data_IF_385565353618
#
_entry.id   IF_385565353618
#
_cell.length_a   1.000
_cell.length_b   1.000
_cell.length_c   1.000
_cell.angle_alpha   90.00
_cell.angle_beta   90.00
_cell.angle_gamma   90.00
#
_symmetry.space_group_name_H-M   'P 1'
#
loop_
_entity.id
_entity.type
_entity.pdbx_description
1 polymer ?
#
# COMPACT_ATOMS: atom_id res chain seq x y z
N UNK A 1 -0.38 9.25 18.68
CA UNK A 1 -1.33 9.29 17.90
C UNK A 1 -1.27 8.78 16.66
N UNK A 2 -1.68 7.57 15.61
CA UNK A 2 -1.22 7.34 14.29
C UNK A 2 -2.41 8.29 13.67
N UNK A 3 -1.41 9.24 12.42
CA UNK A 3 -2.53 9.62 11.30
C UNK A 3 -1.83 8.89 10.24
N UNK A 4 -2.56 9.53 9.05
CA UNK A 4 -2.18 8.60 7.82
C UNK A 4 -2.55 10.27 6.90
N UNK A 5 -1.60 10.57 6.03
CA UNK A 5 -1.17 11.77 5.50
C UNK A 5 -0.40 11.56 4.04
N UNK A 6 -0.56 12.68 3.69
CA UNK A 6 0.29 12.71 2.18
C UNK A 6 1.47 12.69 2.63
N UNK A 7 2.94 12.10 1.99
CA UNK A 7 3.86 12.28 2.36
C UNK A 7 4.43 13.40 1.66
N UNK A 8 5.65 14.02 2.75
CA UNK A 8 6.07 15.90 2.52
C UNK A 8 7.92 15.16 2.14
N UNK A 9 8.23 16.40 1.31
CA UNK A 9 9.75 16.21 1.04
C UNK A 9 10.54 15.74 1.76
N UNK A 10 10.41 16.62 3.14
CA UNK A 10 11.06 16.14 4.33
C UNK A 10 10.93 14.54 4.77
N UNK A 11 9.71 13.47 4.33
CA UNK A 11 9.84 12.50 4.76
C UNK A 11 10.12 11.31 4.46
N UNK A 12 10.50 12.20 3.08
CA UNK A 12 11.45 10.79 1.95
C UNK A 12 13.06 10.41 2.71
N UNK A 13 13.50 10.37 3.32
CA UNK A 13 14.76 9.75 3.70
C UNK A 13 14.22 8.77 4.71
N UNK A 14 13.03 9.60 5.70
CA UNK A 14 12.83 8.42 6.28
C UNK A 14 11.57 7.53 6.16
N UNK A 15 11.16 7.47 5.32
CA UNK A 15 9.95 6.55 4.54
C UNK A 15 11.26 5.83 3.81
N UNK A 16 11.94 5.79 3.14
CA UNK A 16 12.94 5.15 2.35
C UNK A 16 13.41 3.96 3.42
N UNK A 17 14.21 4.50 4.59
CA UNK A 17 14.33 3.95 5.55
C UNK A 17 13.35 2.61 6.02
N UNK A 18 12.28 3.22 6.45
CA UNK A 18 11.32 2.25 7.10
C UNK A 18 11.21 1.19 5.96
N UNK A 19 10.92 1.59 4.66
CA UNK A 19 10.65 0.83 3.95
C UNK A 19 11.60 -0.50 3.49
N UNK A 20 13.04 -0.19 3.55
CA UNK A 20 14.05 -0.96 3.51
C UNK A 20 14.30 -1.58 4.59
N UNK A 21 13.62 -1.01 5.92
CA UNK A 21 13.55 -1.95 7.16
C UNK A 21 12.32 -3.02 6.80
N UNK A 22 11.68 -2.92 6.60
CA UNK A 22 10.67 -3.48 6.44
C UNK A 22 11.08 -5.14 5.15
N UNK A 23 11.84 -4.76 3.86
CA UNK A 23 12.32 -5.27 3.20
C UNK A 23 13.23 -6.64 3.52
N UNK A 24 14.70 -5.84 4.32
CA UNK A 24 15.48 -6.40 5.08
C UNK A 24 14.75 -7.79 5.99
N UNK A 25 13.65 -7.66 6.87
CA UNK A 25 13.14 -8.82 7.50
C UNK A 25 12.16 -9.79 6.80
N UNK A 26 12.25 -9.31 5.08
CA UNK A 26 11.67 -10.19 4.75
C UNK A 26 12.84 -11.61 3.35
N UNK A 27 13.84 -10.04 3.00
CA UNK A 27 14.72 -10.82 2.04
C UNK A 27 15.67 -11.06 2.38
N UNK A 28 15.89 -10.25 3.29
CA UNK A 28 17.53 -10.94 3.94
C UNK A 28 17.49 -10.90 5.60
N UNK A 29 16.55 -12.12 6.49
CA UNK A 29 16.06 -12.04 7.40
C UNK A 29 17.25 -12.58 8.79
N UNK A 30 18.22 -13.11 8.15
CA UNK A 30 19.63 -13.76 8.95
C UNK A 30 20.67 -12.37 9.32
N UNK A 31 20.37 -11.39 8.05
CA UNK A 31 21.71 -10.23 9.00
C UNK A 31 20.84 -8.71 9.09
N UNK A 32 21.78 -8.01 10.06
CA UNK A 32 21.28 -7.06 10.53
C UNK A 32 20.44 -6.18 9.42
N UNK A 33 19.04 -5.50 9.84
CA UNK A 33 18.53 -4.67 8.79
C UNK A 33 18.96 -3.00 7.90
N UNK A 34 19.96 -2.91 8.98
CA UNK A 34 20.96 -1.56 8.92
C UNK A 34 21.83 -1.87 7.86
N UNK A 35 22.56 -3.30 7.28
CA UNK A 35 23.43 -3.67 6.64
C UNK A 35 22.62 -3.56 5.17
N UNK A 36 21.29 -4.26 5.01
CA UNK A 36 20.05 -4.04 3.89
C UNK A 36 20.61 -2.61 3.40
N UNK A 37 19.95 -2.03 4.65
CA UNK A 37 19.27 -0.59 4.28
C UNK A 37 20.53 0.45 3.50
N UNK A 38 21.81 0.12 4.10
CA UNK A 38 22.96 0.79 3.73
C UNK A 38 23.29 0.35 2.31
N UNK A 39 23.09 -1.35 2.23
CA UNK A 39 23.32 -1.48 0.50
C UNK A 39 22.66 -0.97 -0.35
N UNK A 40 20.94 -0.95 -0.29
CA UNK A 40 19.81 -0.76 -1.08
C UNK A 40 19.71 0.79 -0.93
N UNK A 41 20.35 1.86 -0.36
CA UNK A 41 19.93 3.15 -0.51
C UNK A 41 19.52 3.50 -1.77
N UNK A 42 20.14 3.12 -2.79
CA UNK A 42 19.89 3.91 -4.13
C UNK A 42 18.84 2.82 -4.92
N UNK A 43 17.92 2.01 -3.87
CA UNK A 43 16.94 1.72 -4.66
C UNK A 43 15.90 2.79 -4.13
N UNK A 44 14.42 2.46 -4.61
CA UNK A 44 13.05 3.38 -4.55
C UNK A 44 13.59 4.40 -5.05
N UNK A 45 14.12 4.53 -6.10
CA UNK A 45 14.57 5.94 -7.00
C UNK A 45 12.92 6.56 -7.31
N UNK A 46 11.90 6.12 -7.60
CA UNK A 46 10.65 6.57 -7.50
C UNK A 46 10.23 7.03 -6.34
N UNK A 47 10.69 6.59 -5.04
CA UNK A 47 10.05 7.36 -3.92
C UNK A 47 11.48 8.94 -3.96
N UNK A 48 12.04 8.79 -4.29
CA UNK A 48 13.37 10.03 -4.30
C UNK A 48 12.47 11.13 -4.85
N UNK A 49 11.64 10.54 -6.27
CA UNK A 49 11.00 11.29 -7.51
C UNK A 49 9.43 11.67 -7.20
N UNK A 50 8.57 10.94 -6.04
CA UNK A 50 7.62 10.78 -5.61
C UNK A 50 6.49 11.79 -6.27
N UNK A 51 7.37 13.26 -6.23
CA UNK A 51 6.28 14.24 -6.65
C UNK A 51 5.96 13.87 -8.22
N UNK A 52 6.89 13.44 -8.84
CA UNK A 52 6.48 13.20 -10.32
C UNK A 52 5.87 11.97 -10.15
N UNK A 53 6.23 10.68 -9.92
CA UNK A 53 5.51 9.47 -10.26
C UNK A 53 4.35 9.31 -9.77
N UNK A 54 3.74 10.24 -8.59
CA UNK A 54 2.85 10.07 -7.48
C UNK A 54 1.88 11.55 -7.67
N UNK A 55 2.30 12.33 -8.92
CA UNK A 55 1.44 13.67 -8.60
C UNK A 55 -0.24 13.55 -8.56
N UNK A 56 -0.52 14.18 -7.99
CA UNK A 56 -1.98 14.74 -8.05
C UNK A 56 -2.48 15.53 -8.91
N UNK A 57 -4.10 15.34 -9.87
CA UNK A 57 -4.66 14.75 -9.00
C UNK A 57 -4.53 13.29 -9.38
N UNK A 58 -3.70 12.40 -10.31
CA UNK A 58 -3.65 11.10 -11.24
C UNK A 58 -2.81 10.33 -9.93
N UNK A 59 -2.26 10.98 -8.75
CA UNK A 59 -1.90 9.96 -8.07
C UNK A 59 -1.18 10.58 -6.82
N UNK A 60 -1.01 9.53 -5.17
CA UNK A 60 -0.62 9.80 -4.72
C UNK A 60 0.09 9.10 -3.82
N UNK A 61 0.89 9.94 -2.81
CA UNK A 61 1.80 8.96 -1.88
C UNK A 61 1.35 9.58 -0.77
N UNK A 62 1.11 8.43 0.14
CA UNK A 62 0.73 8.05 1.83
C UNK A 62 1.33 7.66 2.66
N UNK A 63 1.74 8.46 3.46
CA UNK A 63 2.50 7.73 4.69
C UNK A 63 1.84 7.37 6.44
N UNK A 64 1.89 6.86 7.03
CA UNK A 64 1.81 6.34 8.39
C UNK A 64 2.39 7.12 9.46
N UNK A 65 2.07 7.85 10.21
CA UNK A 65 3.10 8.28 11.53
C UNK A 65 2.63 8.20 12.57
N UNK A 66 3.14 7.45 13.43
CA UNK A 66 2.97 7.75 15.19
C UNK A 66 3.58 8.26 15.75
N UNK A 67 3.63 10.16 16.27
CA UNK A 67 4.29 10.85 16.45
C UNK A 67 5.26 11.37 15.61
N UNK A 68 6.39 11.12 15.53
CA UNK A 68 7.48 12.01 14.48
C UNK A 68 8.16 9.86 13.75
N UNK A 69 7.54 9.32 13.73
CA UNK A 69 8.06 7.94 13.24
C UNK A 69 6.85 7.72 11.88
N UNK A 70 7.66 7.33 10.70
CA UNK A 70 6.76 7.28 9.59
C UNK A 70 7.22 5.19 9.74
N UNK A 71 5.96 4.93 10.05
CA UNK A 71 6.14 3.21 10.32
C UNK A 71 5.22 2.58 8.86
N UNK A 72 4.22 3.77 8.21
CA UNK A 72 4.13 2.44 6.94
C UNK A 72 3.75 3.44 5.78
N UNK A 73 3.62 3.15 4.92
CA UNK A 73 3.25 3.91 2.81
C UNK A 73 2.45 3.33 2.48
N UNK A 74 1.97 3.55 1.46
CA UNK A 74 1.41 3.06 0.14
C UNK A 74 0.91 4.73 -0.60
N UNK A 75 0.79 4.06 -1.74
CA UNK A 75 0.97 5.18 -3.52
C UNK A 75 0.18 4.53 -4.31
N UNK A 76 -0.68 5.34 -4.89
CA UNK A 76 -1.33 5.24 -6.25
C UNK A 76 -0.67 6.21 -7.33
N UNK A 77 -0.63 5.28 -8.06
CA UNK A 77 0.06 5.91 -9.59
C UNK A 77 -0.98 5.44 -11.00
N UNK A 78 -1.18 6.35 -11.73
CA UNK A 78 -1.72 6.28 -12.71
C UNK A 78 -1.07 5.47 -14.00
N UNK A 79 -2.01 4.07 -14.10
CA UNK A 79 -1.75 3.70 -15.50
C UNK A 79 -2.48 4.09 -16.55
N UNK A 80 -3.57 3.85 -16.59
CA UNK A 80 -4.25 4.77 -18.00
C UNK A 80 -5.82 5.56 -17.32
N UNK A 81 -6.84 5.33 -18.27
CA UNK A 81 -7.55 6.29 -17.68
C UNK A 81 -9.14 5.81 -16.71
N UNK A 82 -8.85 4.31 -16.62
CA UNK A 82 -9.46 3.82 -15.60
C UNK A 82 -8.95 2.84 -14.84
N UNK A 83 -7.69 2.65 -14.83
CA UNK A 83 -6.64 2.05 -14.07
C UNK A 83 -5.70 2.44 -13.60
N UNK A 84 -5.42 2.33 -12.26
CA UNK A 84 -4.34 2.55 -10.95
C UNK A 84 -3.13 1.65 -10.75
N UNK A 85 -2.25 1.72 -10.21
CA UNK A 85 -1.72 1.13 -9.79
C UNK A 85 -1.09 1.38 -8.61
N UNK A 86 -1.33 0.13 -7.15
CA UNK A 86 -1.10 0.60 -5.99
C UNK A 86 0.29 0.04 -5.87
N UNK A 87 1.41 0.52 -5.19
CA UNK A 87 2.57 0.77 -5.09
C UNK A 87 3.10 1.08 -3.23
N UNK A 88 4.78 0.87 -3.14
CA UNK A 88 5.17 1.00 -1.86
C UNK A 88 4.14 0.75 -1.05
N UNK A 89 3.06 -0.51 -0.63
CA UNK A 89 2.33 -0.85 0.41
C UNK A 89 3.54 -1.23 1.61
N UNK A 90 3.88 -0.74 2.62
CA UNK A 90 5.17 -1.13 3.50
C UNK A 90 4.45 -0.46 4.87
N UNK A 91 4.21 -1.41 5.93
CA UNK A 91 4.28 -1.39 7.51
C UNK A 91 5.29 -1.97 8.37
N UNK A 92 5.63 -1.59 8.99
CA UNK A 92 6.75 -1.89 10.23
C UNK A 92 5.68 -3.10 11.06
N UNK A 93 6.75 -4.08 10.87
CA UNK A 93 6.40 -5.42 12.07
C UNK A 93 5.37 -5.12 13.17
N UNK A 94 6.00 -4.42 14.07
CA UNK A 94 5.65 -3.60 15.25
C UNK A 94 3.95 -3.42 15.29
N UNK A 95 3.64 -2.40 14.14
CA UNK A 95 2.57 -2.54 13.63
C UNK A 95 1.45 -2.77 13.03
N UNK A 96 1.69 -4.18 13.07
CA UNK A 96 0.59 -5.12 12.54
C UNK A 96 -0.51 -5.29 13.29
N UNK A 97 -1.37 -6.11 12.61
CA UNK A 97 -2.48 -6.72 13.17
C UNK A 97 -3.10 -5.13 14.08
N UNK A 98 -3.06 -4.31 13.94
CA UNK A 98 -3.50 -3.22 14.35
C UNK A 98 -4.64 -2.13 13.75
N UNK A 99 -4.78 -2.74 12.25
CA UNK A 99 -5.54 -1.88 11.25
C UNK A 99 -5.03 -1.26 10.36
N UNK A 100 -3.75 -0.53 10.57
CA UNK A 100 -3.23 0.82 10.05
C UNK A 100 -2.86 0.46 8.72
N UNK A 101 -2.96 -1.23 7.94
CA UNK A 101 -2.48 -1.23 6.92
C UNK A 101 -4.30 -1.16 5.88
N UNK A 102 -4.70 -1.75 6.71
CA UNK A 102 -6.51 -1.20 6.29
C UNK A 102 -7.13 0.14 6.10
N UNK A 103 -6.59 0.93 7.26
CA UNK A 103 -6.53 2.73 7.07
C UNK A 103 -6.04 2.80 5.74
N UNK A 104 -4.97 2.46 5.63
CA UNK A 104 -3.73 3.59 4.60
C UNK A 104 -4.44 2.96 3.12
N UNK A 105 -4.88 1.43 2.97
CA UNK A 105 -5.58 1.00 1.61
C UNK A 105 -7.03 1.52 1.33
N UNK A 106 -7.81 2.34 2.42
CA UNK A 106 -9.24 2.59 2.34
C UNK A 106 -8.91 4.32 2.03
N UNK A 107 -7.80 4.82 2.55
CA UNK A 107 -7.57 6.54 2.09
C UNK A 107 -7.25 6.65 0.44
N UNK A 108 -6.23 5.20 -0.02
CA UNK A 108 -5.36 4.41 -1.26
C UNK A 108 -7.29 4.70 -2.20
N UNK A 109 -7.73 3.63 -1.75
CA UNK A 109 -9.09 3.09 -2.66
C UNK A 109 -10.13 4.53 -2.64
N UNK A 110 -10.31 5.36 -1.47
CA UNK A 110 -11.27 6.56 -1.26
C UNK A 110 -10.48 7.65 -2.78
N UNK A 111 -9.19 7.82 -2.68
CA UNK A 111 -8.42 8.93 -3.58
C UNK A 111 -8.54 8.19 -4.99
N UNK A 112 -8.36 6.31 -5.41
CA UNK A 112 -8.54 6.10 -6.86
C UNK A 112 -9.85 6.06 -7.53
N UNK A 113 -11.02 5.88 -6.18
CA UNK A 113 -12.39 6.61 -6.52
C UNK A 113 -12.54 7.66 -6.87
N UNK A 114 -11.93 8.52 -6.19
CA UNK A 114 -12.11 10.08 -6.03
C UNK A 114 -11.34 10.68 -7.78
N UNK A 115 -10.24 9.96 -8.60
CA UNK A 115 -9.96 10.07 -9.19
C UNK A 115 -10.25 9.51 -10.87
N UNK A 116 -11.33 8.71 -10.44
CA UNK A 116 -12.17 7.90 -11.78
C UNK A 116 -11.26 6.55 -11.68
N UNK A 117 -10.71 6.06 -11.40
CA UNK A 117 -10.16 4.85 -11.42
C UNK A 117 -11.10 3.96 -10.78
N UNK A 118 -11.65 2.98 -12.05
CA UNK A 118 -12.17 1.76 -11.81
C UNK A 118 -11.97 0.22 -11.16
N UNK A 119 -10.69 0.55 -11.44
CA UNK A 119 -9.66 -0.70 -11.15
C UNK A 119 -8.44 -0.37 -10.52
N UNK A 120 -7.79 -0.90 -9.60
CA UNK A 120 -6.84 -0.90 -9.08
C UNK A 120 -5.39 -2.49 -9.28
N UNK A 121 -4.46 -2.46 -10.21
CA UNK A 121 -3.77 -3.52 -9.73
C UNK A 121 -2.62 -2.99 -9.07
N UNK A 122 -2.01 -4.73 -8.76
CA UNK A 122 -0.88 -4.39 -8.03
C UNK A 122 0.15 -5.68 -8.51
N UNK A 123 1.70 -5.56 -8.01
CA UNK A 123 2.62 -6.91 -7.87
C UNK A 123 2.81 -7.02 -6.62
N UNK A 124 3.34 -8.16 -6.31
CA UNK A 124 4.03 -8.41 -5.20
C UNK A 124 4.86 -9.88 -5.12
N UNK A 125 6.16 -9.90 -4.33
CA UNK A 125 6.79 -10.98 -4.57
C UNK A 125 6.08 -12.11 -3.76
N UNK A 126 6.15 -13.38 -4.43
CA UNK A 126 5.80 -14.53 -4.01
C UNK A 126 5.58 -15.24 -3.05
N UNK A 127 6.97 -14.31 -2.14
CA UNK A 127 7.34 -14.83 -1.06
C UNK A 127 6.64 -14.23 0.42
N UNK A 128 5.91 -12.68 -0.19
CA UNK A 128 5.18 -12.20 0.63
C UNK A 128 3.92 -12.89 1.03
N UNK A 129 3.58 -14.24 1.42
CA UNK A 129 2.23 -14.53 1.42
C UNK A 129 1.78 -13.49 2.45
N UNK A 130 1.89 -12.99 3.48
CA UNK A 130 0.83 -12.21 4.24
C UNK A 130 0.33 -11.45 3.57
N UNK A 131 1.46 -10.47 2.63
CA UNK A 131 0.49 -9.22 2.01
C UNK A 131 -0.15 -10.24 0.85
N UNK A 132 -0.13 -11.46 0.85
CA UNK A 132 -0.90 -11.65 -0.95
C UNK A 132 -2.18 -12.65 -0.01
N UNK A 133 -2.20 -12.68 1.17
CA UNK A 133 -3.24 -13.02 1.64
C UNK A 133 -4.30 -12.10 2.55
N UNK A 134 -3.29 -10.66 2.71
CA UNK A 134 -4.04 -9.50 2.86
C UNK A 134 -4.84 -8.73 1.71
N UNK A 135 -4.30 -8.55 0.85
CA UNK A 135 -4.77 -8.40 -0.89
C UNK A 135 -5.86 -9.07 -1.06
N UNK A 136 -5.68 -10.32 -0.76
CA UNK A 136 -7.21 -11.44 -1.09
C UNK A 136 -8.17 -11.09 -0.28
N UNK A 137 -8.22 -11.19 0.93
CA UNK A 137 -9.05 -10.58 1.93
C UNK A 137 -10.10 -9.25 1.73
N UNK A 138 -9.53 -7.90 0.76
CA UNK A 138 -9.55 -6.75 0.40
C UNK A 138 -10.21 -7.17 -0.95
N UNK A 139 -10.50 -8.53 -1.36
CA UNK A 139 -11.17 -8.52 -2.70
C UNK A 139 -10.38 -8.51 -3.95
N UNK A 140 -8.84 -8.50 -3.79
CA UNK A 140 -7.91 -8.59 -5.14
C UNK A 140 -8.08 -9.81 -5.76
N UNK A 141 -7.60 -10.30 -6.85
CA UNK A 141 -7.96 -11.44 -7.66
C UNK A 141 -6.91 -11.79 -8.68
N UNK A 142 -6.40 -13.02 -8.68
CA UNK A 142 -4.71 -13.07 -9.71
C UNK A 142 -5.45 -12.62 -10.87
N UNK A 143 -4.49 -12.46 -11.70
CA UNK A 143 -4.26 -12.06 -13.12
C UNK A 143 -2.97 -12.28 -13.78
N UNK A 144 -3.31 -12.28 -15.07
CA UNK A 144 -1.99 -12.50 -15.62
C UNK A 144 -0.66 -11.57 -15.73
N UNK A 145 0.62 -11.72 -15.64
CA UNK A 145 1.43 -10.75 -15.84
C UNK A 145 1.40 -9.98 -16.80
N UNK A 146 1.63 -8.68 -16.46
CA UNK A 146 1.72 -7.74 -17.18
C UNK A 146 3.04 -7.10 -17.47
N UNK A 147 4.26 -7.91 -16.93
CA UNK A 147 5.84 -7.73 -16.93
C UNK A 147 6.37 -8.77 -17.27
N UNK A 148 7.79 -8.79 -17.21
CA UNK A 148 8.50 -10.56 -17.53
C UNK A 148 8.88 -9.96 -16.09
N UNK A 149 8.86 -11.36 -15.06
CA UNK A 149 9.37 -11.67 -13.54
C UNK A 149 9.11 -13.31 -13.27
N UNK A 150 9.91 -13.24 -12.45
CA UNK A 150 10.46 -14.68 -12.15
C UNK A 150 9.64 -15.25 -11.29
N UNK A 151 8.86 -14.50 -10.24
CA UNK A 151 8.81 -14.53 -9.06
C UNK A 151 7.80 -13.67 -8.28
N UNK A 152 6.87 -12.80 -8.76
CA UNK A 152 5.77 -11.99 -8.82
C UNK A 152 4.57 -12.74 -8.54
N UNK A 153 3.74 -12.20 -7.87
CA UNK A 153 2.11 -12.54 -8.45
C UNK A 153 1.91 -10.98 -8.84
N UNK A 154 0.73 -11.16 -9.74
CA UNK A 154 -0.25 -9.95 -9.77
C UNK A 154 -2.00 -9.95 -9.52
N UNK A 155 -2.02 -9.14 -9.06
CA UNK A 155 -3.46 -8.87 -8.59
C UNK A 155 -4.33 -7.71 -9.47
N UNK A 156 -5.73 -7.64 -9.29
CA UNK A 156 -6.08 -6.42 -9.32
C UNK A 156 -7.39 -6.58 -8.75
N UNK A 157 -8.32 -5.49 -8.19
CA UNK A 157 -9.19 -5.28 -7.82
C UNK A 157 -9.93 -4.43 -8.86
N UNK A 158 -11.54 -4.81 -8.64
CA UNK A 158 -12.53 -3.85 -9.15
C UNK A 158 -13.14 -2.51 -7.98
N UNK A 159 -12.76 -1.48 -8.22
CA UNK A 159 -13.43 -0.35 -7.33
C UNK A 159 -14.87 -0.25 -7.58
N UNK A 160 -15.79 -0.80 -6.65
CA UNK A 160 -17.13 -0.45 -6.89
C UNK A 160 -17.27 0.39 -6.10
N UNK A 161 -18.68 1.10 -7.17
CA UNK A 161 -19.03 2.50 -6.42
C UNK A 161 -19.49 2.97 -4.55
N UNK A 162 -19.52 1.87 -3.95
CA UNK A 162 -19.63 1.76 -2.40
C UNK A 162 -19.54 0.71 -1.34
N UNK A 163 -18.11 0.66 -0.91
CA UNK A 163 -17.44 -0.41 -0.24
C UNK A 163 -18.20 -0.15 1.75
N UNK A 164 -18.96 1.17 1.25
CA UNK A 164 -19.55 1.71 2.30
C UNK A 164 -20.94 1.14 3.29
N UNK A 165 -21.44 0.67 2.58
CA UNK A 165 -23.11 0.00 2.48
C UNK A 165 -22.85 -0.99 3.35
N UNK A 166 -21.88 -1.98 4.11
CA UNK A 166 -22.46 -3.25 4.76
C UNK A 166 -22.34 -3.10 6.28
N UNK A 167 -22.30 -1.79 6.89
CA UNK A 167 -23.03 -1.83 8.26
C UNK A 167 -24.36 -0.88 8.65
N UNK A 168 -25.12 -1.55 8.54
CA UNK A 168 -26.54 -0.96 9.04
C UNK A 168 -27.56 -1.65 8.24
N UNK A 169 -27.72 -3.21 9.05
CA UNK A 169 -29.30 -3.51 9.08
C UNK A 169 -29.18 -4.23 10.34
N UNK A 170 -28.97 -3.28 11.66
CA UNK A 170 -29.83 -4.51 12.83
C UNK A 170 -30.91 -4.83 12.68
N UNK A 171 -31.52 -6.08 12.55
CA UNK A 171 -32.73 -6.54 12.60
C UNK A 171 -33.27 -6.60 13.82
N UNK A 172 -34.29 -5.03 14.01
CA UNK A 172 -34.85 -5.38 15.44
C UNK A 172 -36.39 -5.86 14.91
N UNK A 173 -35.91 -7.85 15.57
CA UNK A 173 -36.94 -8.45 15.79
C UNK A 173 -37.77 -7.75 17.00
N UNK A 174 -39.09 -7.50 16.64
CA UNK A 174 -39.98 -7.22 17.58
C UNK A 174 -40.61 -8.15 18.36
N UNK A 175 -41.00 -8.39 19.36
CA UNK A 175 -41.71 -9.41 19.94
C UNK A 175 -43.26 -9.19 19.59
N UNK A 176 -43.68 -10.43 19.49
CA UNK A 176 -45.19 -10.38 19.66
C UNK A 176 -45.37 -11.90 19.63
#
# INVERSE_FOLDING_TARGET
MITIRPMKPGDVAAAKRMMLTVAAGIFDPDHPAAAFVNRHTAALSDVDDYRRQYAPPAGTFLVAVDDALIIGSGAIRRIDDDMAELRRMWLLEAYHGQGIGYRLIRELFTFARAAGYGRVRLSTSAVQTRAIRFYTRLGFYAIDPYRETDDEVFLERLLAESDDAGRGSGAQVGDD
#
